data_IF_583921663117
#
_entry.id   IF_583921663117
#
_cell.length_a   1.000
_cell.length_b   1.000
_cell.length_c   1.000
_cell.angle_alpha   90.00
_cell.angle_beta   90.00
_cell.angle_gamma   90.00
#
_symmetry.space_group_name_H-M   'P 1'
#
loop_
_entity.id
_entity.type
_entity.pdbx_description
1 polymer ?
#
# COMPACT_ATOMS: atom_id res chain seq x y z
N UNK A 1 38.28 -8.79 -49.71
CA UNK A 1 39.54 -7.53 -50.09
C UNK A 1 38.97 -6.40 -48.81
N UNK A 2 39.61 -5.95 -48.22
CA UNK A 2 40.09 -4.87 -46.96
C UNK A 2 39.92 -3.22 -47.82
N UNK A 3 39.17 -2.13 -47.61
CA UNK A 3 39.92 -0.53 -47.71
C UNK A 3 38.69 -0.18 -46.63
N UNK A 4 39.48 0.79 -45.48
CA UNK A 4 39.46 1.69 -45.23
C UNK A 4 40.73 2.26 -44.61
N UNK A 5 41.53 3.74 -45.15
CA UNK A 5 41.31 4.22 -44.05
C UNK A 5 40.63 5.79 -44.78
N UNK A 6 40.39 6.99 -43.96
CA UNK A 6 41.13 6.98 -42.54
C UNK A 6 40.67 8.77 -42.65
N UNK A 7 40.13 9.44 -40.90
CA UNK A 7 40.59 10.89 -41.10
C UNK A 7 39.79 10.61 -39.44
N UNK A 8 41.17 10.99 -38.58
CA UNK A 8 40.23 11.53 -37.09
C UNK A 8 40.59 12.87 -37.08
N UNK A 9 39.62 13.72 -36.42
CA UNK A 9 40.11 15.33 -35.80
C UNK A 9 39.98 15.01 -34.15
N UNK A 10 40.74 14.68 -33.71
CA UNK A 10 40.86 15.82 -32.57
C UNK A 10 41.70 17.12 -32.30
N UNK A 11 40.82 17.41 -31.43
CA UNK A 11 41.03 19.00 -30.77
C UNK A 11 40.26 19.35 -29.60
N UNK A 12 40.75 19.20 -28.55
CA UNK A 12 40.13 19.63 -27.10
C UNK A 12 40.75 21.34 -27.36
N UNK A 13 39.39 21.60 -26.90
CA UNK A 13 40.05 23.63 -26.63
C UNK A 13 39.10 23.54 -24.98
N UNK A 14 39.15 23.49 -23.73
CA UNK A 14 38.06 23.83 -22.56
C UNK A 14 38.30 25.69 -22.90
N UNK A 15 37.24 25.92 -22.44
CA UNK A 15 37.13 27.73 -22.44
C UNK A 15 36.60 27.46 -20.44
N UNK A 16 37.67 28.09 -20.45
CA UNK A 16 37.83 29.07 -19.18
C UNK A 16 36.65 29.79 -19.30
N UNK A 17 35.85 29.68 -18.36
CA UNK A 17 34.43 31.14 -17.77
C UNK A 17 34.44 30.61 -16.37
N UNK A 18 35.01 31.83 -15.80
CA UNK A 18 34.83 32.52 -14.22
C UNK A 18 33.80 33.56 -13.88
N UNK A 19 33.08 33.32 -13.10
CA UNK A 19 32.03 34.11 -12.12
C UNK A 19 30.94 33.74 -11.27
N UNK A 20 31.50 33.39 -10.30
CA UNK A 20 30.88 34.56 -9.35
C UNK A 20 29.45 33.95 -8.76
N UNK A 21 29.31 33.30 -7.65
CA UNK A 21 28.32 33.29 -6.69
C UNK A 21 28.12 35.25 -5.78
N UNK A 22 26.31 34.66 -5.95
CA UNK A 22 25.88 35.76 -4.92
C UNK A 22 25.17 34.93 -3.72
N UNK A 23 25.73 35.35 -2.60
CA UNK A 23 25.01 35.43 -0.97
C UNK A 23 24.27 35.40 -0.71
N UNK A 24 22.76 35.35 -0.22
CA UNK A 24 21.70 35.80 -0.01
C UNK A 24 21.92 36.76 1.36
N UNK A 25 20.75 37.76 0.71
CA UNK A 25 21.17 38.93 1.80
C UNK A 25 20.17 38.96 2.43
N UNK A 26 20.47 38.86 4.15
CA UNK A 26 19.67 39.41 5.01
C UNK A 26 18.88 41.00 4.82
N UNK A 27 17.63 41.00 6.06
CA UNK A 27 16.88 42.21 6.43
C UNK A 27 15.55 42.16 6.62
N UNK A 28 14.92 41.50 7.81
CA UNK A 28 14.28 42.72 8.98
C UNK A 28 13.37 43.18 8.73
N UNK A 29 12.14 43.00 8.90
CA UNK A 29 11.23 44.20 9.72
C UNK A 29 10.22 43.17 10.36
N UNK A 30 9.74 43.27 11.56
CA UNK A 30 8.86 42.73 12.82
C UNK A 30 7.70 43.75 12.20
N UNK A 31 6.21 43.84 12.82
CA UNK A 31 5.97 44.84 13.45
C UNK A 31 5.01 44.13 14.90
N UNK A 32 5.15 44.85 15.88
CA UNK A 32 4.27 44.80 17.63
C UNK A 32 3.27 44.48 17.24
N UNK A 33 2.19 43.45 17.44
CA UNK A 33 1.44 43.70 18.23
C UNK A 33 0.64 43.30 19.58
N UNK A 34 1.32 43.84 20.97
CA UNK A 34 0.69 43.64 22.15
C UNK A 34 -0.94 42.91 22.57
N UNK A 35 -0.55 41.92 23.16
CA UNK A 35 -1.90 41.60 23.92
C UNK A 35 -1.98 40.95 25.28
N UNK A 36 -2.44 41.81 26.35
CA UNK A 36 -1.62 41.37 27.75
C UNK A 36 -2.50 40.17 28.16
N UNK A 37 -1.54 39.57 28.87
CA UNK A 37 -2.24 38.65 29.78
C UNK A 37 -2.21 38.89 30.96
N UNK A 38 -3.56 38.91 31.91
CA UNK A 38 -3.48 39.09 33.49
C UNK A 38 -4.54 37.90 33.77
N UNK A 39 -3.99 38.08 35.07
CA UNK A 39 -5.40 36.33 35.34
C UNK A 39 -5.80 36.67 36.79
N UNK A 40 -7.18 36.28 36.52
CA UNK A 40 -8.75 36.34 37.26
C UNK A 40 -8.46 35.96 39.03
N UNK A 41 -8.32 36.79 39.89
CA UNK A 41 -8.38 35.89 41.28
C UNK A 41 -9.58 35.10 41.99
N UNK A 42 -9.50 34.42 42.52
CA UNK A 42 -10.73 33.60 43.47
C UNK A 42 -11.24 34.27 44.45
N UNK A 43 -12.52 35.34 44.57
CA UNK A 43 -12.94 35.54 45.93
C UNK A 43 -13.52 34.21 46.63
N UNK A 44 -12.75 34.13 48.22
CA UNK A 44 -13.37 34.09 49.57
C UNK A 44 -14.04 34.86 49.89
N UNK A 45 -15.16 34.47 50.29
CA UNK A 45 -16.12 35.03 51.76
C UNK A 45 -16.51 33.80 52.25
N UNK A 46 -16.30 33.73 53.38
CA UNK A 46 -16.67 32.98 55.02
C UNK A 46 -18.03 33.43 55.60
N UNK A 47 -18.25 32.68 56.44
CA UNK A 47 -18.98 32.56 57.52
C UNK A 47 -20.41 32.11 57.34
N UNK A 48 -20.98 31.37 58.32
CA UNK A 48 -20.84 30.95 59.89
C UNK A 48 -22.58 30.64 60.11
N UNK A 49 -23.35 30.16 60.92
CA UNK A 49 -23.41 29.21 62.18
C UNK A 49 -24.58 28.80 61.68
N UNK A 50 -24.71 26.78 61.87
CA UNK A 50 -25.05 26.75 63.36
C UNK A 50 -25.08 24.89 63.43
N UNK A 51 -24.80 24.30 64.44
CA UNK A 51 -24.98 22.80 64.60
C UNK A 51 -26.09 22.51 65.37
N UNK A 52 -26.54 21.11 65.76
CA UNK A 52 -25.52 19.98 65.38
C UNK A 52 -26.85 18.92 65.23
N UNK A 53 -26.69 17.88 65.01
CA UNK A 53 -28.06 16.05 65.21
C UNK A 53 -28.50 15.70 64.24
N UNK A 54 -27.71 15.07 63.37
CA UNK A 54 -28.27 13.32 63.18
C UNK A 54 -27.44 12.50 62.64
N UNK A 55 -26.60 12.16 63.42
CA UNK A 55 -25.35 10.64 63.25
C UNK A 55 -26.81 9.20 63.24
N UNK A 56 -26.39 8.08 62.02
CA UNK A 56 -26.67 7.22 62.26
C UNK A 56 -28.09 7.03 61.21
N UNK A 57 -27.58 6.92 59.50
CA UNK A 57 -28.05 6.10 59.01
C UNK A 57 -27.08 6.03 57.89
N UNK A 58 -26.11 5.90 57.41
CA UNK A 58 -24.99 6.19 56.13
C UNK A 58 -23.75 4.59 55.83
N UNK A 59 -24.22 4.04 57.15
CA UNK A 59 -23.74 2.72 56.80
C UNK A 59 -23.99 1.16 56.24
N UNK A 60 -25.20 1.31 55.90
CA UNK A 60 -26.01 0.26 54.90
C UNK A 60 -26.45 0.47 53.85
N UNK A 61 -26.39 1.92 53.26
CA UNK A 61 -26.45 2.45 51.81
C UNK A 61 -24.98 1.98 51.00
N UNK A 62 -23.62 2.42 52.08
CA UNK A 62 -22.70 1.97 51.23
C UNK A 62 -22.01 0.48 51.30
N UNK A 63 -23.05 -0.21 51.80
CA UNK A 63 -22.57 -1.60 52.03
C UNK A 63 -23.20 -2.61 50.65
N UNK A 64 -24.59 -1.89 50.57
CA UNK A 64 -25.44 -2.16 49.00
C UNK A 64 -24.93 -1.60 47.55
N UNK A 65 -24.14 -0.46 48.01
CA UNK A 65 -23.86 0.16 46.60
C UNK A 65 -22.64 -0.71 46.58
N UNK A 66 -21.52 -1.00 47.37
CA UNK A 66 -20.69 -1.99 47.08
C UNK A 66 -20.70 -3.62 46.58
N UNK A 67 -22.04 -3.92 46.94
CA UNK A 67 -22.49 -4.99 46.57
C UNK A 67 -23.10 -5.14 45.05
N UNK A 68 -23.55 -3.65 44.72
CA UNK A 68 -24.22 -3.65 42.88
C UNK A 68 -23.07 -3.08 42.63
N UNK A 69 -21.75 -2.70 42.65
CA UNK A 69 -20.48 -3.01 42.19
C UNK A 69 -19.99 -3.37 41.56
N UNK A 70 -20.01 -4.64 42.87
CA UNK A 70 -19.42 -6.34 43.04
C UNK A 70 -20.15 -6.99 41.82
N UNK A 71 -21.39 -6.92 41.52
CA UNK A 71 -22.40 -7.37 40.72
C UNK A 71 -22.51 -6.77 39.34
N UNK A 72 -22.09 -5.39 39.33
CA UNK A 72 -21.70 -4.71 37.88
C UNK A 72 -20.19 -5.26 37.39
N UNK A 73 -19.47 -5.48 38.03
CA UNK A 73 -18.20 -5.93 37.88
C UNK A 73 -18.01 -7.34 37.73
N UNK A 74 -18.90 -8.09 37.97
CA UNK A 74 -19.41 -9.37 37.69
C UNK A 74 -20.19 -9.41 36.43
N UNK A 75 -21.37 -8.98 35.98
CA UNK A 75 -22.20 -8.74 34.84
C UNK A 75 -21.00 -7.84 33.45
N UNK A 76 -20.10 -7.19 34.33
CA UNK A 76 -19.09 -6.67 33.01
C UNK A 76 -17.79 -8.20 33.13
N UNK A 77 -17.50 -8.83 33.77
CA UNK A 77 -16.55 -9.74 33.35
C UNK A 77 -17.60 -10.71 32.73
N UNK A 78 -18.51 -11.16 33.17
CA UNK A 78 -19.59 -11.98 32.18
C UNK A 78 -19.71 -11.69 30.90
N UNK A 79 -19.65 -10.29 30.73
CA UNK A 79 -20.19 -9.48 29.48
C UNK A 79 -18.49 -9.44 28.50
N UNK A 80 -17.51 -9.95 29.26
CA UNK A 80 -16.07 -10.00 28.14
C UNK A 80 -15.90 -10.30 26.94
N UNK A 81 -15.25 -9.37 25.89
CA UNK A 81 -15.39 -9.41 24.24
C UNK A 81 -14.91 -10.60 24.13
N UNK A 82 -14.66 -12.06 24.87
CA UNK A 82 -14.73 -13.16 24.13
C UNK A 82 -14.98 -13.80 23.65
N UNK A 83 -17.05 -13.56 24.39
CA UNK A 83 -17.65 -14.48 23.77
C UNK A 83 -18.22 -13.63 22.50
N UNK A 84 -18.53 -12.17 22.57
CA UNK A 84 -18.84 -11.46 21.41
C UNK A 84 -18.06 -11.85 20.31
N UNK A 85 -16.89 -12.10 19.91
CA UNK A 85 -15.82 -12.07 19.14
C UNK A 85 -16.02 -13.80 18.58
N UNK A 86 -16.65 -15.37 19.85
CA UNK A 86 -17.08 -16.44 19.90
C UNK A 86 -18.25 -16.68 19.03
N UNK A 87 -19.12 -15.87 19.23
CA UNK A 87 -20.66 -15.59 18.74
C UNK A 87 -20.69 -15.37 17.23
N UNK A 88 -19.77 -14.51 16.82
CA UNK A 88 -19.72 -13.89 15.19
C UNK A 88 -18.68 -14.64 14.14
N UNK A 89 -18.39 -15.19 15.15
CA UNK A 89 -17.53 -16.09 13.78
C UNK A 89 -18.39 -17.08 13.29
N UNK A 90 -18.74 -17.87 13.25
CA UNK A 90 -20.20 -18.47 12.75
C UNK A 90 -20.85 -18.13 11.61
N UNK A 91 -21.64 -16.82 12.13
CA UNK A 91 -22.57 -15.86 12.06
C UNK A 91 -21.26 -15.02 10.84
N UNK A 92 -20.37 -14.77 11.10
CA UNK A 92 -19.79 -13.44 9.83
C UNK A 92 -19.71 -15.04 8.78
N UNK A 93 -19.19 -16.29 9.07
CA UNK A 93 -19.20 -17.12 8.23
C UNK A 93 -20.05 -17.46 7.09
N UNK A 94 -21.18 -18.07 7.85
CA UNK A 94 -22.18 -17.99 7.25
C UNK A 94 -23.04 -17.00 5.97
N UNK A 95 -22.47 -15.72 6.86
CA UNK A 95 -22.98 -14.67 6.17
C UNK A 95 -22.19 -14.44 4.70
N UNK A 96 -21.11 -15.13 4.84
CA UNK A 96 -19.76 -15.00 4.05
C UNK A 96 -20.19 -15.87 2.71
N UNK A 97 -20.31 -17.32 3.35
CA UNK A 97 -21.24 -18.42 2.12
C UNK A 97 -22.42 -18.32 1.66
N UNK A 98 -23.32 -17.62 2.72
CA UNK A 98 -24.60 -16.98 1.83
C UNK A 98 -24.03 -16.13 0.86
N UNK A 99 -22.99 -15.03 1.11
CA UNK A 99 -23.14 -14.03 -0.03
C UNK A 99 -22.16 -14.26 -1.10
N UNK A 100 -21.16 -15.61 -1.04
CA UNK A 100 -20.86 -16.39 -2.32
C UNK A 100 -21.89 -17.03 -2.97
N UNK A 101 -22.91 -17.59 -2.24
CA UNK A 101 -23.83 -18.93 -2.93
C UNK A 101 -24.86 -17.70 -3.54
N UNK A 102 -25.32 -16.56 -3.17
CA UNK A 102 -25.81 -15.97 -3.76
C UNK A 102 -25.39 -14.99 -4.84
N UNK A 103 -24.15 -14.93 -4.69
CA UNK A 103 -23.27 -13.93 -6.19
C UNK A 103 -23.42 -15.37 -6.92
N UNK A 104 -22.94 -16.63 -6.45
CA UNK A 104 -23.09 -17.65 -7.72
C UNK A 104 -23.55 -17.74 -8.29
N UNK A 105 -25.15 -17.87 -8.05
CA UNK A 105 -26.43 -17.84 -8.38
C UNK A 105 -27.00 -16.63 -9.53
N UNK A 106 -27.05 -15.63 -9.03
CA UNK A 106 -26.98 -14.55 -9.72
C UNK A 106 -26.01 -14.20 -10.94
N UNK A 107 -24.77 -14.70 -10.77
CA UNK A 107 -23.39 -14.81 -11.70
C UNK A 107 -24.07 -16.18 -13.17
N UNK A 108 -24.96 -16.80 -13.02
CA UNK A 108 -24.73 -17.88 -13.58
C UNK A 108 -25.47 -17.84 -14.85
N UNK A 109 -25.81 -17.78 -16.22
CA UNK A 109 -26.11 -17.41 -17.19
C UNK A 109 -27.18 -18.05 -17.30
N UNK A 110 -27.48 -19.14 -17.06
CA UNK A 110 -29.13 -19.79 -16.77
C UNK A 110 -29.93 -18.74 -16.16
N UNK A 111 -29.64 -18.38 -14.82
CA UNK A 111 -30.31 -17.70 -13.65
C UNK A 111 -30.76 -15.67 -14.42
N UNK A 112 -29.56 -15.55 -14.93
CA UNK A 112 -29.11 -14.43 -15.62
C UNK A 112 -30.41 -14.45 -17.14
N UNK A 113 -30.10 -15.30 -17.94
CA UNK A 113 -31.34 -15.77 -18.50
C UNK A 113 -33.00 -15.70 -18.62
N UNK A 114 -33.65 -15.97 -16.96
CA UNK A 114 -34.77 -16.30 -16.76
C UNK A 114 -35.00 -14.95 -15.89
N UNK A 115 -33.89 -14.18 -15.28
CA UNK A 115 -34.24 -13.11 -14.88
C UNK A 115 -34.56 -12.06 -16.09
N UNK A 116 -33.99 -12.09 -16.80
CA UNK A 116 -33.94 -11.45 -18.31
C UNK A 116 -35.25 -11.68 -19.33
N UNK A 117 -35.54 -12.85 -18.98
CA UNK A 117 -37.04 -13.19 -20.22
C UNK A 117 -38.00 -12.75 -19.38
N UNK A 118 -37.56 -13.24 -18.11
CA UNK A 118 -38.87 -12.32 -16.97
C UNK A 118 -39.09 -10.81 -17.41
N UNK A 119 -38.16 -10.23 -17.09
CA UNK A 119 -38.03 -8.74 -17.40
C UNK A 119 -38.40 -8.51 -18.63
N UNK A 120 -38.57 -9.21 -19.63
CA UNK A 120 -38.88 -9.21 -21.06
C UNK A 120 -40.31 -9.44 -21.72
N UNK A 121 -40.59 -10.33 -20.82
CA UNK A 121 -42.25 -10.93 -21.04
C UNK A 121 -43.22 -10.05 -19.65
N UNK A 122 -42.70 -8.87 -19.44
CA UNK A 122 -43.98 -7.73 -19.05
C UNK A 122 -44.19 -6.81 -19.83
N UNK A 123 -43.34 -6.42 -21.16
CA UNK A 123 -43.36 -5.46 -22.50
C UNK A 123 -44.35 -6.24 -23.52
N UNK A 124 -44.66 -7.43 -23.69
CA UNK A 124 -45.08 -7.63 -24.79
C UNK A 124 -46.40 -7.97 -24.65
N UNK A 125 -47.57 -7.94 -23.79
CA UNK A 125 -48.92 -8.18 -23.69
C UNK A 125 -49.38 -6.69 -23.72
N UNK A 126 -50.03 -6.89 -25.18
CA UNK A 126 -50.69 -5.59 -26.23
C UNK A 126 -51.66 -5.31 -25.52
N UNK A 127 -52.55 -6.31 -24.06
CA UNK A 127 -53.90 -6.36 -23.91
C UNK A 127 -53.67 -5.50 -22.62
N UNK A 128 -54.13 -4.33 -22.49
CA UNK A 128 -54.19 -3.28 -21.49
C UNK A 128 -54.66 -3.56 -19.64
N UNK A 129 -53.91 -4.29 -19.10
CA UNK A 129 -54.24 -4.58 -17.87
C UNK A 129 -52.91 -3.67 -16.74
N UNK A 130 -53.33 -3.14 -16.15
CA UNK A 130 -52.60 -2.45 -15.09
C UNK A 130 -51.66 -3.50 -14.38
N UNK A 131 -51.19 -4.12 -14.86
CA UNK A 131 -50.03 -5.28 -14.00
C UNK A 131 -48.93 -4.63 -12.98
N UNK A 132 -49.69 -4.57 -12.15
CA UNK A 132 -48.66 -4.36 -10.60
C UNK A 132 -47.60 -4.16 -11.29
N UNK A 133 -46.73 -3.90 -11.03
CA UNK A 133 -45.03 -4.10 -11.33
C UNK A 133 -44.63 -4.69 -10.06
N UNK A 134 -44.16 -5.97 -9.94
CA UNK A 134 -44.02 -6.57 -8.88
C UNK A 134 -42.56 -5.93 -8.28
N UNK A 135 -42.68 -5.14 -7.19
CA UNK A 135 -41.29 -4.90 -6.64
C UNK A 135 -40.07 -5.38 -6.05
N UNK A 136 -40.63 -6.71 -5.89
CA UNK A 136 -39.35 -7.96 -5.92
C UNK A 136 -38.69 -7.95 -7.30
N UNK A 137 -39.20 -7.61 -8.24
CA UNK A 137 -39.02 -8.12 -9.79
C UNK A 137 -38.11 -7.21 -9.89
N UNK A 138 -38.34 -5.91 -10.01
CA UNK A 138 -37.61 -4.84 -10.19
C UNK A 138 -36.15 -4.72 -9.39
N UNK A 139 -36.49 -4.75 -8.38
CA UNK A 139 -34.96 -5.15 -6.86
C UNK A 139 -34.23 -6.32 -7.56
N UNK A 140 -34.53 -7.82 -7.81
CA UNK A 140 -34.04 -8.67 -8.31
C UNK A 140 -33.61 -8.05 -9.94
N UNK A 141 -34.21 -8.04 -10.62
CA UNK A 141 -33.22 -7.39 -11.89
C UNK A 141 -31.85 -6.19 -11.47
N UNK A 142 -32.58 -5.37 -10.99
CA UNK A 142 -31.18 -4.13 -10.39
C UNK A 142 -29.98 -4.75 -9.81
N UNK A 143 -30.31 -5.85 -8.66
CA UNK A 143 -29.11 -6.26 -8.07
C UNK A 143 -28.53 -7.83 -9.10
N UNK A 144 -29.28 -8.08 -9.83
CA UNK A 144 -28.82 -9.12 -11.07
C UNK A 144 -27.69 -7.57 -11.88
N UNK A 145 -27.83 -6.85 -12.72
CA UNK A 145 -27.50 -6.07 -13.32
C UNK A 145 -25.91 -5.91 -12.55
N UNK A 146 -26.02 -5.00 -11.40
CA UNK A 146 -25.23 -4.90 -10.76
C UNK A 146 -24.41 -6.03 -10.08
N UNK A 147 -24.95 -7.15 -10.02
CA UNK A 147 -24.09 -8.04 -9.90
C UNK A 147 -22.83 -8.79 -11.21
N UNK A 148 -23.90 -8.65 -12.42
CA UNK A 148 -23.01 -8.27 -13.52
C UNK A 148 -21.93 -7.24 -13.86
N UNK A 149 -22.20 -6.30 -13.39
CA UNK A 149 -21.36 -5.33 -13.53
C UNK A 149 -20.10 -5.04 -12.42
N UNK A 150 -20.22 -5.77 -11.16
CA UNK A 150 -19.47 -6.21 -9.97
C UNK A 150 -18.39 -7.44 -11.09
N UNK A 151 -19.36 -8.72 -11.29
CA UNK A 151 -18.51 -9.86 -11.68
C UNK A 151 -17.21 -8.70 -13.16
N UNK A 152 -17.68 -8.00 -14.14
CA UNK A 152 -16.75 -7.62 -14.85
C UNK A 152 -15.57 -6.89 -14.68
N UNK A 153 -16.33 -5.83 -13.71
CA UNK A 153 -15.07 -5.07 -12.88
C UNK A 153 -14.08 -6.04 -11.84
N UNK A 154 -14.61 -7.20 -11.70
CA UNK A 154 -13.40 -7.95 -11.04
C UNK A 154 -12.81 -8.93 -12.46
N UNK A 155 -13.48 -8.83 -12.99
CA UNK A 155 -12.02 -9.93 -14.30
C UNK A 155 -11.37 -8.95 -14.88
N UNK A 156 -11.81 -7.27 -15.49
CA UNK A 156 -10.88 -6.39 -15.50
C UNK A 156 -9.29 -6.06 -14.40
N UNK A 157 -9.77 -6.24 -13.03
CA UNK A 157 -8.78 -6.20 -12.59
C UNK A 157 -8.29 -7.46 -12.33
N UNK A 158 -8.76 -8.46 -12.36
CA UNK A 158 -7.88 -9.60 -12.33
C UNK A 158 -6.85 -9.48 -13.87
N UNK A 159 -7.46 -9.33 -14.96
CA UNK A 159 -6.76 -9.41 -16.42
C UNK A 159 -5.45 -8.52 -16.90
N UNK A 160 -6.35 -7.33 -15.78
CA UNK A 160 -5.55 -5.82 -15.88
C UNK A 160 -4.72 -5.87 -14.72
N UNK A 161 -3.55 -5.91 -14.52
CA UNK A 161 -3.60 -5.26 -13.61
C UNK A 161 -3.08 -3.52 -12.82
N UNK A 162 -3.24 -2.67 -13.78
CA UNK A 162 -3.87 -1.84 -13.38
C UNK A 162 -5.20 -1.29 -14.33
N UNK A 163 -6.17 -0.54 -13.10
CA UNK A 163 -7.55 -0.31 -14.00
C UNK A 163 -7.32 1.52 -13.03
N UNK A 164 -8.22 1.81 -14.26
CA UNK A 164 -8.57 3.42 -14.25
C UNK A 164 -9.83 3.48 -13.16
N UNK A 165 -10.03 4.93 -12.53
CA UNK A 165 -11.53 5.18 -12.21
C UNK A 165 -11.66 6.42 -11.78
N UNK A 166 -12.78 7.36 -12.07
CA UNK A 166 -13.06 8.56 -11.68
C UNK A 166 -13.14 8.71 -9.59
N UNK A 167 -12.45 9.84 -9.78
CA UNK A 167 -12.46 10.17 -8.26
C UNK A 167 -12.99 11.60 -8.09
N UNK A 168 -13.78 12.05 -7.40
CA UNK A 168 -14.65 13.39 -7.18
C UNK A 168 -13.95 13.89 -5.68
N UNK A 169 -12.77 15.23 -5.72
CA UNK A 169 -12.32 15.66 -4.34
C UNK A 169 -13.54 16.77 -4.15
N UNK A 170 -14.53 16.43 -2.59
CA UNK A 170 -15.10 16.85 -1.94
C UNK A 170 -14.75 18.33 -1.78
N UNK A 171 -13.38 18.81 -1.89
CA UNK A 171 -13.08 20.41 -1.73
C UNK A 171 -13.59 21.34 -2.59
N UNK A 172 -14.44 22.78 -1.97
CA UNK A 172 -14.40 23.29 -3.50
C UNK A 172 -13.76 24.02 -3.63
N UNK A 173 -12.72 24.09 -3.28
CA UNK A 173 -11.35 25.09 -3.90
C UNK A 173 -10.67 23.99 -4.44
N UNK A 174 -10.77 22.44 -4.90
CA UNK A 174 -10.07 21.63 -5.68
C UNK A 174 -9.98 22.21 -7.07
N UNK A 175 -8.90 21.71 -7.45
CA UNK A 175 -8.27 21.64 -8.96
C UNK A 175 -8.78 21.20 -9.73
N UNK A 176 -9.23 22.00 -10.93
CA UNK A 176 -10.35 21.03 -12.13
C UNK A 176 -12.02 20.61 -11.79
N UNK A 177 -12.13 21.63 -10.72
CA UNK A 177 -13.80 21.24 -10.51
C UNK A 177 -13.97 20.01 -9.10
N UNK A 178 -12.46 19.39 -8.92
CA UNK A 178 -12.42 18.42 -7.85
C UNK A 178 -12.10 16.84 -9.02
N UNK A 179 -12.35 17.02 -10.13
CA UNK A 179 -11.95 15.68 -11.03
C UNK A 179 -10.67 15.32 -10.94
N UNK A 180 -10.71 14.21 -10.42
CA UNK A 180 -9.07 13.69 -10.18
C UNK A 180 -9.29 11.94 -10.76
N UNK A 181 -8.12 11.54 -11.27
CA UNK A 181 -7.77 10.60 -12.02
C UNK A 181 -7.35 9.33 -11.40
N UNK A 182 -8.05 8.60 -10.78
CA UNK A 182 -7.69 7.80 -9.79
C UNK A 182 -7.15 6.34 -11.20
N UNK A 183 -5.80 5.76 -10.44
CA UNK A 183 -4.70 4.38 -10.65
C UNK A 183 -5.48 3.61 -9.61
N UNK A 184 -5.43 2.68 -10.06
CA UNK A 184 -5.34 1.22 -8.90
C UNK A 184 -4.41 0.32 -9.51
N UNK A 185 -3.04 -0.29 -9.08
CA UNK A 185 -2.51 -1.14 -9.00
C UNK A 185 -2.45 -2.07 -8.42
N UNK A 186 -2.82 -3.54 -8.98
CA UNK A 186 -2.85 -4.25 -8.33
C UNK A 186 -1.70 -4.96 -8.27
N UNK A 187 -0.99 -6.07 -7.48
CA UNK A 187 0.56 -6.77 -7.21
C UNK A 187 -0.27 -8.25 -6.62
N UNK A 188 -0.29 -9.29 -7.00
CA UNK A 188 -0.31 -10.81 -6.64
C UNK A 188 1.02 -11.29 -6.44
N UNK A 189 0.68 -11.96 -5.23
CA UNK A 189 2.20 -12.43 -4.53
C UNK A 189 1.27 -13.64 -3.87
N UNK A 190 2.00 -15.06 -3.84
CA UNK A 190 1.61 -15.92 -3.01
C UNK A 190 0.36 -16.42 -3.60
N UNK A 191 -0.43 -16.00 -5.01
CA UNK A 191 -1.42 -16.70 -4.75
C UNK A 191 -2.52 -16.20 -4.82
N UNK A 192 -2.13 -14.74 -3.49
CA UNK A 192 -3.41 -13.53 -3.32
C UNK A 192 -3.08 -11.73 -4.37
N UNK A 193 -4.37 -11.01 -3.98
CA UNK A 193 -4.23 -9.80 -3.89
C UNK A 193 -3.10 -9.50 -2.96
N UNK A 194 -2.01 -8.64 -3.21
CA UNK A 194 -2.08 -7.10 -2.07
C UNK A 194 -2.65 -5.88 -1.75
N UNK A 195 -2.42 -5.58 -0.92
CA UNK A 195 -3.26 -4.07 -0.96
C UNK A 195 -3.27 -3.52 -1.94
N UNK A 196 -3.84 -3.12 -2.81
CA UNK A 196 -3.60 -2.63 -4.16
C UNK A 196 -2.93 -1.08 -3.64
N UNK A 197 -2.41 -0.10 -4.48
CA UNK A 197 -1.80 0.74 -4.57
C UNK A 197 -2.40 1.98 -5.41
N UNK A 198 -2.68 3.16 -5.01
CA UNK A 198 -3.54 3.95 -5.26
C UNK A 198 -2.95 5.36 -5.74
N UNK A 199 -2.64 5.96 -7.10
CA UNK A 199 -1.88 7.10 -7.71
C UNK A 199 -3.11 8.03 -8.04
N UNK A 200 -3.02 8.85 -7.62
CA UNK A 200 -4.16 10.14 -7.49
C UNK A 200 -3.67 11.03 -8.70
N UNK A 201 -4.51 11.54 -10.03
CA UNK A 201 -3.83 12.48 -10.77
C UNK A 201 -4.84 13.57 -11.02
N UNK A 202 -4.48 14.69 -11.05
CA UNK A 202 -5.22 15.57 -11.23
C UNK A 202 -4.43 16.88 -12.34
N UNK A 203 -5.36 17.98 -12.64
CA UNK A 203 -4.72 18.52 -13.59
C UNK A 203 -4.74 20.22 -13.47
N UNK A 204 -3.82 20.25 -12.69
CA UNK A 204 -3.37 21.75 -12.10
C UNK A 204 -3.48 22.85 -13.47
N UNK A 205 -3.37 22.69 -14.83
CA UNK A 205 -3.13 23.68 -15.55
C UNK A 205 -4.16 24.57 -16.07
N UNK A 206 -4.94 25.57 -15.98
CA UNK A 206 -6.41 25.87 -16.46
C UNK A 206 -6.37 25.91 -17.74
N UNK A 207 -4.99 25.99 -18.64
CA UNK A 207 -5.56 25.85 -20.21
C UNK A 207 -4.96 25.06 -20.73
N UNK A 208 -4.42 23.86 -19.91
CA UNK A 208 -4.01 22.26 -20.93
C UNK A 208 -4.63 21.23 -20.27
N UNK A 209 -4.57 20.25 -20.73
CA UNK A 209 -4.91 18.90 -20.17
C UNK A 209 -3.80 18.27 -19.66
N UNK A 210 -3.06 18.67 -19.09
CA UNK A 210 -1.73 18.02 -18.89
C UNK A 210 -1.94 17.67 -17.17
N UNK A 211 -1.46 16.29 -16.83
CA UNK A 211 -2.01 15.65 -15.72
C UNK A 211 -0.33 15.96 -14.62
N UNK A 212 -0.90 16.05 -13.76
CA UNK A 212 0.30 15.79 -12.43
C UNK A 212 -0.05 15.04 -11.06
N UNK A 213 0.99 14.02 -10.72
CA UNK A 213 0.17 13.46 -9.69
C UNK A 213 0.38 14.16 -8.42
N UNK A 214 -0.56 13.97 -7.90
CA UNK A 214 -1.45 14.36 -6.78
C UNK A 214 -0.88 13.82 -5.17
N UNK A 215 -1.77 12.36 -5.04
CA UNK A 215 -1.44 11.96 -4.11
C UNK A 215 -1.11 10.25 -4.53
N UNK A 216 -0.37 9.43 -3.28
CA UNK A 216 -0.12 7.89 -3.93
C UNK A 216 -0.01 7.62 -2.56
N UNK A 217 -0.23 6.05 -2.56
CA UNK A 217 0.39 4.92 -1.85
C UNK A 217 1.19 4.17 -1.97
N UNK A 218 2.40 4.29 -3.09
CA UNK A 218 3.14 3.92 -3.80
C UNK A 218 4.40 3.85 -2.69
N UNK A 219 5.21 2.65 -2.66
CA UNK A 219 6.35 2.65 -1.69
C UNK A 219 7.30 3.78 -1.46
N UNK A 220 8.15 4.30 -0.98
CA UNK A 220 9.36 4.99 -1.26
C UNK A 220 10.37 4.67 -2.54
N UNK A 221 10.15 3.17 -1.70
CA UNK A 221 11.48 2.69 -3.05
C UNK A 221 11.15 2.45 -4.03
N UNK A 222 9.60 2.84 -4.76
CA UNK A 222 9.26 2.86 -5.69
C UNK A 222 9.65 4.59 -6.72
N UNK A 223 10.41 4.85 -7.53
CA UNK A 223 11.14 5.83 -7.41
C UNK A 223 9.88 6.62 -8.75
N UNK A 224 8.71 7.25 -8.15
CA UNK A 224 7.03 7.56 -8.84
C UNK A 224 7.43 9.05 -9.27
N UNK A 225 8.56 9.93 -8.26
CA UNK A 225 8.54 11.19 -9.47
C UNK A 225 9.72 11.66 -10.18
N UNK A 226 10.19 10.43 -10.20
CA UNK A 226 11.73 10.02 -11.29
C UNK A 226 10.61 9.99 -12.70
N UNK A 227 9.69 8.55 -12.29
CA UNK A 227 8.58 8.77 -13.60
C UNK A 227 7.77 9.46 -14.07
N UNK A 228 7.00 10.86 -12.87
CA UNK A 228 6.05 11.64 -13.23
C UNK A 228 6.51 12.85 -14.28
N UNK A 229 8.15 13.19 -13.70
CA UNK A 229 9.00 13.72 -14.54
C UNK A 229 9.49 13.40 -15.96
N UNK A 230 9.54 12.32 -15.99
CA UNK A 230 10.21 12.03 -17.61
C UNK A 230 8.89 11.34 -18.58
N UNK A 231 7.49 11.21 -18.16
CA UNK A 231 6.63 10.47 -19.18
C UNK A 231 4.79 11.69 -18.40
N UNK A 232 5.42 12.51 -17.26
CA UNK A 232 4.58 13.32 -17.59
C UNK A 232 4.69 14.78 -17.18
N UNK A 233 5.82 14.85 -17.85
CA UNK A 233 6.18 16.44 -18.28
C UNK A 233 5.59 17.87 -17.63
N UNK A 234 5.82 19.18 -17.20
CA UNK A 234 5.06 19.92 -16.71
C UNK A 234 4.79 20.79 -18.23
N UNK A 235 3.73 21.33 -18.47
CA UNK A 235 3.80 22.11 -19.82
C UNK A 235 4.61 23.68 -19.50
N UNK A 236 5.54 23.76 -20.76
CA UNK A 236 6.22 24.90 -20.52
C UNK A 236 5.19 26.33 -20.40
N UNK A 237 6.58 27.36 -20.36
CA UNK A 237 5.19 28.71 -21.12
C UNK A 237 5.30 29.01 -22.31
N UNK A 238 4.32 29.85 -22.75
CA UNK A 238 4.16 30.32 -24.07
C UNK A 238 5.91 30.37 -25.24
N UNK A 239 6.06 29.08 -26.27
CA UNK A 239 6.62 29.82 -27.37
C UNK A 239 8.11 28.34 -27.51
N UNK A 240 7.65 27.70 -26.43
CA UNK A 240 8.26 26.45 -26.84
C UNK A 240 7.84 24.79 -27.28
N UNK A 241 7.71 23.91 -27.92
CA UNK A 241 7.52 23.23 -28.05
C UNK A 241 6.54 22.44 -26.68
N UNK A 242 5.55 22.16 -26.47
CA UNK A 242 5.13 21.51 -25.31
C UNK A 242 5.21 19.99 -25.26
N UNK A 243 5.95 19.85 -23.96
CA UNK A 243 6.44 18.33 -24.06
C UNK A 243 4.88 17.70 -23.78
N UNK A 244 4.80 16.59 -24.96
CA UNK A 244 4.10 15.08 -25.02
C UNK A 244 3.99 14.35 -23.71
N UNK A 245 2.79 14.50 -23.11
CA UNK A 245 3.07 13.53 -21.98
C UNK A 245 2.27 12.14 -22.41
N UNK A 246 2.64 11.22 -22.03
CA UNK A 246 2.38 9.80 -21.95
C UNK A 246 2.08 8.70 -20.79
N UNK A 247 0.96 9.09 -20.76
CA UNK A 247 0.20 8.34 -19.36
C UNK A 247 0.87 6.67 -19.64
N UNK A 248 0.40 6.37 -20.41
CA UNK A 248 0.22 4.97 -20.66
C UNK A 248 1.75 4.66 -20.69
N UNK A 249 2.52 4.96 -20.97
CA UNK A 249 4.01 4.62 -21.02
C UNK A 249 4.34 5.13 -18.88
N UNK A 250 3.91 5.98 -18.62
CA UNK A 250 4.33 6.15 -17.09
C UNK A 250 3.35 4.95 -16.45
N UNK A 251 2.29 4.59 -16.51
CA UNK A 251 1.36 3.63 -16.53
C UNK A 251 2.19 2.33 -16.12
N UNK A 252 2.86 1.83 -17.43
CA UNK A 252 3.03 0.30 -17.99
C UNK A 252 4.52 0.87 -16.99
N UNK A 253 5.31 1.54 -16.95
CA UNK A 253 6.86 1.59 -16.18
C UNK A 253 6.71 1.34 -14.67
N UNK A 254 5.55 2.45 -14.42
CA UNK A 254 5.37 2.09 -12.90
C UNK A 254 4.90 0.82 -12.27
N UNK A 255 3.60 0.31 -13.32
CA UNK A 255 3.44 -1.45 -13.09
C UNK A 255 4.87 -2.46 -12.58
N UNK A 256 5.54 -2.28 -13.53
CA UNK A 256 6.82 -2.38 -13.89
C UNK A 256 7.66 -2.43 -12.54
N UNK A 257 8.16 -0.94 -12.19
CA UNK A 257 8.42 -1.14 -10.82
C UNK A 257 8.18 -1.84 -9.33
N UNK A 258 6.56 -1.34 -9.37
CA UNK A 258 6.23 -1.85 -8.36
C UNK A 258 6.05 -3.64 -8.55
N UNK A 259 6.30 -4.30 -9.57
CA UNK A 259 6.02 -5.47 -9.52
C UNK A 259 7.53 -6.32 -9.02
N UNK A 260 8.38 -5.36 -10.08
CA UNK A 260 9.84 -5.58 -9.57
C UNK A 260 10.52 -5.42 -7.94
N UNK A 261 10.14 -4.52 -7.48
CA UNK A 261 10.03 -4.35 -6.04
C UNK A 261 8.90 -5.46 -5.10
N UNK A 262 7.84 -5.82 -5.33
CA UNK A 262 7.50 -7.62 -4.92
C UNK A 262 8.01 -8.20 -5.08
N UNK A 263 8.87 -8.69 -6.30
CA UNK A 263 9.45 -9.60 -6.71
C UNK A 263 10.74 -9.79 -5.99
N UNK A 264 11.51 -8.81 -5.84
CA UNK A 264 13.03 -8.99 -5.22
C UNK A 264 12.28 -9.34 -3.25
N UNK A 265 10.99 -8.39 -3.20
CA UNK A 265 10.80 -9.26 -1.59
C UNK A 265 10.05 -10.66 -1.26
N UNK A 266 9.66 -10.86 -2.69
CA UNK A 266 9.16 -12.54 -2.56
C UNK A 266 11.08 -13.24 -2.69
N UNK A 267 11.26 -12.77 -3.76
CA UNK A 267 12.84 -13.32 -3.78
C UNK A 267 13.58 -13.81 -2.33
N UNK A 268 14.02 -12.90 -1.15
CA UNK A 268 14.01 -12.98 -0.33
C UNK A 268 13.38 -13.54 0.76
N UNK A 269 11.73 -13.55 1.08
CA UNK A 269 11.48 -13.91 1.93
C UNK A 269 11.17 -16.13 1.30
N UNK A 270 11.16 -16.07 -0.01
CA UNK A 270 11.66 -17.61 -0.48
C UNK A 270 13.00 -17.89 0.05
N UNK A 271 14.07 -17.47 -0.21
CA UNK A 271 15.28 -17.68 0.69
C UNK A 271 15.36 -18.00 2.09
N UNK A 272 14.77 -16.79 2.96
CA UNK A 272 14.67 -16.88 4.49
C UNK A 272 13.57 -18.56 4.66
N UNK A 273 12.86 -18.98 3.69
CA UNK A 273 12.30 -20.05 3.42
C UNK A 273 12.82 -21.42 3.61
N UNK A 274 13.96 -21.47 2.39
CA UNK A 274 14.70 -22.76 2.46
C UNK A 274 15.78 -22.65 3.59
N UNK A 275 15.91 -21.41 3.94
CA UNK A 275 17.31 -21.73 5.32
C UNK A 275 16.26 -22.10 5.53
N UNK A 276 15.12 -22.02 6.02
CA UNK A 276 14.70 -22.33 7.51
C UNK A 276 14.69 -21.56 8.55
N UNK A 277 14.44 -20.06 8.39
CA UNK A 277 14.71 -18.95 9.03
C UNK A 277 13.01 -18.60 9.25
N UNK A 278 12.38 -19.53 9.47
CA UNK A 278 10.72 -18.73 9.70
C UNK A 278 9.89 -19.22 10.80
N UNK A 279 10.49 -20.39 11.55
CA UNK A 279 9.73 -20.96 12.79
C UNK A 279 11.35 -21.43 13.71
N UNK A 280 12.56 -21.12 13.27
CA UNK A 280 13.55 -21.75 14.42
C UNK A 280 13.73 -20.88 15.58
N UNK A 281 13.73 -21.51 16.94
CA UNK A 281 14.58 -21.88 18.27
C UNK A 281 16.02 -21.72 18.05
N UNK A 282 17.04 -20.69 18.58
CA UNK A 282 17.81 -20.56 18.28
C UNK A 282 18.41 -22.21 18.93
N UNK A 283 18.54 -23.06 17.92
CA UNK A 283 19.18 -24.64 19.23
C UNK A 283 20.15 -24.72 17.90
N UNK A 284 21.50 -24.84 18.30
CA UNK A 284 22.79 -25.31 17.96
C UNK A 284 22.92 -25.46 16.39
N UNK A 285 22.88 -24.51 15.62
CA UNK A 285 23.23 -24.69 14.47
C UNK A 285 24.94 -24.60 14.24
N UNK A 286 24.93 -25.47 13.26
CA UNK A 286 26.48 -25.80 12.52
C UNK A 286 26.83 -24.26 12.46
N UNK A 287 28.49 -24.34 12.28
CA UNK A 287 29.03 -23.02 11.84
C UNK A 287 29.19 -22.70 10.72
N UNK A 288 28.74 -23.41 10.13
CA UNK A 288 28.20 -22.60 8.37
C UNK A 288 26.80 -22.66 8.09
N UNK A 289 25.88 -22.79 8.87
CA UNK A 289 24.76 -22.38 8.54
C UNK A 289 24.15 -20.89 8.66
N UNK A 290 23.75 -20.07 7.87
CA UNK A 290 23.00 -19.30 7.93
C UNK A 290 21.90 -18.85 8.88
N UNK A 291 22.48 -18.01 10.01
CA UNK A 291 21.24 -18.08 11.37
C UNK A 291 20.35 -16.36 10.42
N UNK A 292 20.60 -15.45 9.59
CA UNK A 292 20.03 -14.62 9.58
C UNK A 292 19.90 -13.85 8.51
N UNK A 293 19.18 -13.66 7.35
CA UNK A 293 18.79 -13.47 6.10
C UNK A 293 17.40 -12.25 6.44
N UNK A 294 18.45 -10.59 5.97
CA UNK A 294 17.68 -9.31 6.65
C UNK A 294 17.70 -8.69 4.96
N UNK A 295 16.69 -7.78 4.58
CA UNK A 295 16.95 -6.58 3.39
C UNK A 295 17.77 -5.88 4.14
N UNK A 296 18.89 -5.24 3.46
CA UNK A 296 19.40 -4.42 4.06
C UNK A 296 19.63 -2.98 3.62
N UNK A 297 18.53 -3.02 2.32
CA UNK A 297 18.42 -1.46 1.82
C UNK A 297 16.47 -0.99 1.47
N UNK A 298 16.36 0.08 1.06
CA UNK A 298 14.84 0.50 1.13
C UNK A 298 14.17 0.27 -0.23
N UNK A 299 14.96 -0.29 -1.01
CA UNK A 299 14.98 -0.62 -2.65
C UNK A 299 14.52 -2.47 -2.64
N UNK A 300 14.96 -3.02 -1.46
CA UNK A 300 14.91 -4.62 -1.38
C UNK A 300 15.96 -4.49 -2.01
N UNK A 301 17.09 -4.20 -3.11
CA UNK A 301 18.41 -4.86 -4.07
C UNK A 301 19.68 -5.15 -3.39
N UNK A 302 19.41 -4.91 -1.95
CA UNK A 302 20.68 -5.44 -0.95
C UNK A 302 20.21 -6.79 -0.22
N UNK A 303 20.51 -7.98 0.08
CA UNK A 303 20.12 -8.85 1.48
C UNK A 303 21.50 -8.85 2.13
N UNK A 304 20.98 -8.93 3.15
CA UNK A 304 21.92 -9.52 4.03
C UNK A 304 22.51 -10.64 4.92
N UNK A 305 23.16 -11.18 4.68
CA UNK A 305 23.33 -12.73 5.50
C UNK A 305 24.05 -12.93 6.61
N UNK A 306 23.66 -13.97 7.36
CA UNK A 306 24.66 -13.79 8.41
C UNK A 306 24.50 -15.15 8.96
N UNK A 307 25.87 -15.58 9.32
CA UNK A 307 26.49 -17.17 9.47
C UNK A 307 26.46 -17.33 11.10
N UNK A 308 26.43 -18.44 11.02
CA UNK A 308 26.47 -18.81 12.65
C UNK A 308 28.27 -18.78 13.72
N UNK A 309 29.07 -18.81 12.73
CA UNK A 309 30.77 -18.92 13.05
C UNK A 309 31.17 -17.15 12.48
N UNK A 310 29.75 -15.89 12.61
CA UNK A 310 30.09 -14.71 12.68
C UNK A 310 30.45 -13.97 11.42
N UNK A 311 30.53 -14.68 10.07
CA UNK A 311 31.21 -14.22 8.85
C UNK A 311 29.61 -13.34 9.03
N UNK A 312 29.51 -12.71 7.73
CA UNK A 312 28.45 -11.71 7.15
C UNK A 312 28.57 -11.62 6.01
N UNK A 313 27.34 -11.94 5.36
CA UNK A 313 27.49 -11.77 3.78
C UNK A 313 26.25 -10.48 3.15
N UNK A 314 27.01 -9.98 2.19
CA UNK A 314 25.88 -8.82 1.19
C UNK A 314 25.91 -9.36 -0.07
N UNK A 315 23.79 -9.89 -0.92
CA UNK A 315 24.02 -9.69 -1.76
C UNK A 315 23.25 -8.96 -2.47
N UNK A 316 23.50 -8.56 -4.08
CA UNK A 316 23.45 -7.43 -4.53
C UNK A 316 22.16 -8.24 -5.74
N UNK A 317 21.11 -7.65 -6.02
CA UNK A 317 20.45 -8.47 -6.95
C UNK A 317 19.83 -7.16 -7.77
N UNK A 318 19.43 -8.01 -9.15
CA UNK A 318 18.99 -6.72 -10.02
C UNK A 318 17.52 -6.26 -10.05
N UNK A 319 16.86 -5.75 -11.09
CA UNK A 319 15.45 -5.70 -10.64
C UNK A 319 14.63 -6.88 -10.87
N UNK A 320 15.22 -7.46 -11.87
CA UNK A 320 14.84 -8.78 -12.33
C UNK A 320 14.49 -10.24 -11.38
N UNK A 321 15.45 -9.91 -9.75
CA UNK A 321 15.61 -10.50 -8.94
C UNK A 321 17.04 -11.54 -9.33
N UNK A 322 17.95 -11.64 -10.09
CA UNK A 322 18.94 -11.95 -10.01
C UNK A 322 20.08 -11.77 -9.36
N UNK A 323 21.18 -12.38 -9.14
CA UNK A 323 21.88 -12.25 -8.27
C UNK A 323 23.23 -11.42 -9.13
N UNK A 324 23.43 -10.24 -8.95
CA UNK A 324 24.87 -9.74 -9.38
C UNK A 324 25.79 -10.00 -8.69
N UNK A 325 26.12 -9.60 -7.56
CA UNK A 325 27.18 -9.65 -7.21
C UNK A 325 26.98 -10.35 -5.63
N UNK A 326 27.53 -10.90 -4.92
CA UNK A 326 28.21 -12.00 -3.57
C UNK A 326 29.31 -11.33 -3.10
N UNK A 327 29.04 -10.92 -1.84
CA UNK A 327 30.24 -10.64 -0.97
C UNK A 327 30.74 -10.92 -0.19
N UNK A 328 31.03 -11.65 1.13
CA UNK A 328 31.19 -12.53 2.10
C UNK A 328 32.38 -12.25 2.88
N UNK A 329 32.41 -11.76 4.14
CA UNK A 329 33.53 -11.18 5.16
C UNK A 329 33.69 -12.25 6.15
N UNK A 330 34.27 -12.78 6.45
CA UNK A 330 34.05 -13.70 7.47
C UNK A 330 35.52 -13.30 8.65
N UNK A 331 35.99 -13.94 9.79
CA UNK A 331 37.26 -13.47 10.53
C UNK A 331 37.80 -12.58 10.45
N UNK A 332 38.86 -13.20 9.05
CA UNK A 332 39.95 -12.51 8.84
C UNK A 332 39.78 -11.70 7.27
N UNK A 333 38.46 -10.96 7.03
CA UNK A 333 38.50 -9.72 6.40
C UNK A 333 37.50 -10.71 4.98
N UNK A 334 38.01 -10.09 3.96
CA UNK A 334 37.10 -10.35 2.97
C UNK A 334 37.55 -12.01 2.54
N UNK A 335 36.10 -12.65 2.04
CA UNK A 335 36.19 -14.02 2.18
C UNK A 335 36.31 -14.41 0.13
N UNK A 336 36.94 -14.75 -0.16
CA UNK A 336 37.08 -14.66 -1.48
C UNK A 336 36.99 -16.47 -2.53
N UNK A 337 37.09 -16.97 -1.37
CA UNK A 337 36.85 -18.97 -1.62
C UNK A 337 35.36 -18.95 -1.64
N UNK A 338 35.01 -18.44 -0.29
CA UNK A 338 33.44 -18.78 -0.19
C UNK A 338 32.38 -17.85 -1.19
N UNK A 339 33.08 -16.72 -1.65
CA UNK A 339 32.23 -15.76 -2.49
C UNK A 339 32.11 -16.52 -3.95
N UNK A 340 33.76 -17.31 -4.21
CA UNK A 340 33.47 -17.97 -5.57
C UNK A 340 33.00 -19.21 -5.21
N UNK A 341 32.93 -19.76 -4.81
CA UNK A 341 31.71 -21.42 -4.81
C UNK A 341 30.36 -20.41 -4.28
N UNK A 342 30.14 -20.24 -4.05
CA UNK A 342 28.68 -20.03 -4.04
C UNK A 342 28.29 -18.76 -4.73
N UNK A 343 28.79 -17.69 -5.60
CA UNK A 343 28.35 -16.86 -6.86
C UNK A 343 28.66 -17.51 -8.12
N UNK A 344 30.33 -18.54 -8.14
CA UNK A 344 30.98 -18.70 -9.52
C UNK A 344 30.20 -18.63 -10.76
N UNK A 345 29.07 -19.43 -10.99
CA UNK A 345 28.22 -19.98 -12.11
C UNK A 345 27.21 -19.49 -12.36
N UNK A 346 26.38 -18.92 -11.24
CA UNK A 346 24.99 -18.99 -10.80
C UNK A 346 24.36 -17.39 -10.70
N UNK A 347 23.53 -17.23 -11.64
CA UNK A 347 22.87 -15.93 -11.63
C UNK A 347 21.28 -15.81 -11.20
N UNK A 348 21.28 -17.17 -10.20
CA UNK A 348 19.75 -17.40 -9.40
C UNK A 348 19.83 -17.38 -8.16
N UNK A 349 18.72 -16.77 -7.38
CA UNK A 349 18.50 -16.75 -6.06
C UNK A 349 18.34 -18.18 -5.41
N UNK A 350 18.05 -18.80 -6.32
CA UNK A 350 17.30 -20.36 -6.49
C UNK A 350 18.54 -21.56 -6.08
N UNK A 351 19.85 -21.17 -6.88
CA UNK A 351 21.16 -22.11 -6.92
C UNK A 351 21.92 -21.03 -5.49
N UNK A 352 21.89 -20.20 -5.07
CA UNK A 352 22.42 -19.48 -4.07
C UNK A 352 21.68 -20.54 -3.04
N UNK A 353 20.49 -20.29 -2.91
CA UNK A 353 19.86 -20.68 -1.51
C UNK A 353 19.88 -22.28 -1.60
N UNK A 354 20.43 -23.19 -2.69
CA UNK A 354 20.17 -24.45 -2.98
C UNK A 354 21.78 -24.76 -2.10
N UNK A 355 23.00 -23.77 -2.44
CA UNK A 355 24.15 -24.38 -1.87
C UNK A 355 24.59 -23.78 -0.26
N UNK A 356 23.57 -22.81 -0.17
CA UNK A 356 23.64 -22.78 1.10
C UNK A 356 23.12 -24.00 1.78
N UNK A 357 21.65 -24.74 1.40
CA UNK A 357 21.58 -25.54 2.03
C UNK A 357 22.05 -27.04 2.10
N UNK A 358 23.34 -27.21 1.03
CA UNK A 358 24.11 -28.37 1.08
C UNK A 358 25.10 -28.32 1.98
N UNK A 359 25.32 -27.13 2.48
CA UNK A 359 26.63 -26.79 3.23
C UNK A 359 25.52 -26.73 5.48
N UNK A 360 24.74 -27.15 5.24
CA UNK A 360 24.03 -27.13 6.47
C UNK A 360 23.82 -28.89 6.74
#
# INVERSE_FOLDING_TARGET
MRRIPGGLNKRGVPYLISASAPQPASTASTPDAKVNNAPIPPRRLLFACASPLRTMATAASASEAALLDKEIEHLQAEGKPQHRRRASSPLATLRKTLKVQCSTILSSTSTQRLIQSAASSASSSLIRRPKRTNPSRSKLSSRSTQQHAYTQQCIYRISTPVTAFKIHDPDPNAVDGGHVLGLRFEVMSRGQFLRPYYVMLNRPFPSSTHLRVHRHTIPPAVPLAGLAVRHLPSPRPEGDEQPRQDLERFVRTLRREVTRYHNRLGVSADLRRRLGLHGATEASAPANSVVEVGIADIEAKQIKLAWADESSGRLIMDDDGNVRKLVVFGRRGRDWDMTKELFGKYDRMEDIARRLEERK
#
